data_IF_896275629267
#
_entry.id   IF_896275629267
#
_cell.length_a   1.000
_cell.length_b   1.000
_cell.length_c   1.000
_cell.angle_alpha   90.00
_cell.angle_beta   90.00
_cell.angle_gamma   90.00
#
_symmetry.space_group_name_H-M   'P 1'
#
loop_
_entity.id
_entity.type
_entity.pdbx_description
1 polymer ?
#
# COMPACT_ATOMS: atom_id res chain seq x y z
N UNK A 1 -7.41 0.12 -31.35
CA UNK A 1 -6.24 -0.81 -30.71
C UNK A 1 -6.20 -0.01 -29.58
N UNK A 2 -7.01 -1.12 -28.21
CA UNK A 2 -6.70 -0.26 -27.21
C UNK A 2 -5.85 -1.10 -26.07
N UNK A 3 -4.33 -1.34 -26.06
CA UNK A 3 -3.51 -1.82 -25.72
C UNK A 3 -2.27 -0.62 -25.19
N UNK A 4 -2.36 0.12 -24.89
CA UNK A 4 -1.42 1.22 -24.51
C UNK A 4 -1.64 1.79 -22.98
N UNK A 5 -0.87 0.89 -22.10
CA UNK A 5 -0.64 1.50 -21.02
C UNK A 5 0.38 2.06 -21.01
N UNK A 6 0.22 3.39 -20.99
CA UNK A 6 1.71 3.94 -21.06
C UNK A 6 2.72 3.45 -19.91
N UNK A 7 4.07 3.58 -20.13
CA UNK A 7 5.13 3.13 -18.93
C UNK A 7 4.76 4.25 -18.08
N UNK A 8 4.65 3.77 -16.43
CA UNK A 8 4.56 4.36 -15.54
C UNK A 8 5.49 4.52 -14.37
N UNK A 9 6.25 5.37 -13.91
CA UNK A 9 7.34 4.99 -12.80
C UNK A 9 6.36 4.76 -11.23
N UNK A 10 5.48 6.09 -11.16
CA UNK A 10 4.31 5.84 -10.09
C UNK A 10 3.23 5.59 -10.44
N UNK A 11 2.45 4.52 -9.88
CA UNK A 11 0.74 3.98 -10.26
C UNK A 11 0.26 5.85 -10.27
N UNK A 12 -0.83 6.15 -11.87
CA UNK A 12 -1.26 7.43 -12.10
C UNK A 12 -2.58 7.08 -10.89
N UNK A 13 -3.10 5.85 -10.88
CA UNK A 13 -4.33 6.06 -9.50
C UNK A 13 -3.78 5.91 -8.49
N UNK A 14 -2.71 6.44 -8.00
CA UNK A 14 -2.42 6.81 -6.57
C UNK A 14 -2.45 7.60 -6.14
N UNK A 15 -2.04 8.98 -6.87
CA UNK A 15 -2.15 10.78 -6.64
C UNK A 15 -0.86 10.36 -5.76
N UNK A 16 -1.05 9.96 -4.60
CA UNK A 16 0.07 10.33 -3.30
C UNK A 16 -0.31 9.35 -2.13
N UNK A 17 0.84 9.39 -1.40
CA UNK A 17 0.73 8.04 -0.60
C UNK A 17 0.76 6.74 -1.18
N UNK A 18 1.93 5.98 -0.46
CA UNK A 18 1.87 4.40 -0.96
C UNK A 18 2.45 4.26 -1.94
N UNK A 19 2.70 4.92 -3.20
CA UNK A 19 3.28 5.28 -4.44
C UNK A 19 4.75 4.68 -4.21
N UNK A 20 5.73 5.26 -3.11
CA UNK A 20 6.78 4.90 -3.22
C UNK A 20 6.64 3.39 -2.59
N UNK A 21 5.93 2.62 -1.81
CA UNK A 21 6.04 1.33 -1.57
C UNK A 21 5.31 0.33 -2.58
N UNK A 22 4.64 0.71 -3.51
CA UNK A 22 3.75 0.28 -4.75
C UNK A 22 5.60 -0.16 -5.31
N UNK A 23 6.18 1.46 -5.78
CA UNK A 23 7.28 0.95 -6.54
C UNK A 23 8.51 0.56 -6.41
N UNK A 24 8.67 0.11 -4.64
CA UNK A 24 9.60 -0.40 -4.33
C UNK A 24 9.38 -1.86 -3.95
N UNK A 25 7.63 -1.97 -3.98
CA UNK A 25 7.44 -3.78 -4.18
C UNK A 25 7.54 -4.18 -5.42
N UNK A 26 7.11 -3.68 -6.62
CA UNK A 26 7.14 -3.95 -7.96
C UNK A 26 8.66 -3.97 -8.58
N UNK A 27 9.69 -2.94 -7.85
CA UNK A 27 11.12 -3.74 -8.15
C UNK A 27 11.21 -4.99 -7.37
N UNK A 28 10.80 -5.08 -5.94
CA UNK A 28 11.61 -6.85 -5.54
C UNK A 28 10.81 -7.59 -6.35
N UNK A 29 9.50 -7.49 -7.03
CA UNK A 29 8.80 -8.22 -7.66
C UNK A 29 9.81 -8.62 -9.00
N UNK A 30 10.65 -7.58 -9.40
CA UNK A 30 11.40 -8.01 -10.42
C UNK A 30 13.33 -8.40 -10.43
N UNK A 31 13.25 -8.50 -9.09
CA UNK A 31 14.52 -9.14 -8.42
C UNK A 31 15.11 -8.19 -8.28
N UNK A 32 15.29 -6.75 -8.30
CA UNK A 32 16.13 -5.94 -7.30
C UNK A 32 15.95 -5.69 -6.26
N UNK A 33 17.27 -5.20 -5.34
CA UNK A 33 17.67 -5.19 -4.39
C UNK A 33 17.04 -4.23 -3.49
N UNK A 34 16.99 -3.80 -2.32
CA UNK A 34 17.05 -2.31 -1.72
C UNK A 34 18.48 -2.07 -0.74
N UNK A 35 18.94 -1.58 -0.68
CA UNK A 35 20.07 -2.03 0.30
C UNK A 35 20.24 -0.40 0.93
N UNK A 36 20.36 -0.62 2.80
CA UNK A 36 20.47 0.88 3.13
C UNK A 36 21.78 0.97 3.33
N UNK A 37 22.21 2.37 2.97
CA UNK A 37 23.64 2.95 3.03
C UNK A 37 23.66 3.73 4.00
N UNK A 38 24.14 3.32 5.30
CA UNK A 38 24.19 3.90 6.89
C UNK A 38 24.86 5.53 6.11
N UNK A 39 25.97 5.66 5.53
CA UNK A 39 26.99 6.50 5.22
C UNK A 39 26.02 7.67 4.72
N UNK A 40 25.11 7.66 3.72
CA UNK A 40 24.33 8.36 2.71
C UNK A 40 23.46 8.80 3.93
N UNK A 41 23.51 10.34 3.98
CA UNK A 41 22.90 10.88 4.98
C UNK A 41 22.08 11.85 4.90
N UNK A 42 20.35 11.96 4.70
CA UNK A 42 19.91 12.98 4.25
C UNK A 42 18.75 13.47 5.57
N UNK A 43 18.16 15.04 5.63
CA UNK A 43 17.43 15.55 6.85
C UNK A 43 15.80 15.99 6.03
N UNK A 44 15.09 15.29 7.15
CA UNK A 44 13.82 15.60 6.59
C UNK A 44 12.79 15.95 7.65
N UNK A 45 12.04 16.91 7.95
CA UNK A 45 11.58 17.67 8.75
C UNK A 45 10.02 16.26 8.88
N UNK A 46 9.69 16.10 9.75
CA UNK A 46 9.26 15.27 9.82
C UNK A 46 7.55 15.76 10.49
N UNK A 47 7.10 15.71 10.08
CA UNK A 47 5.36 16.26 11.00
C UNK A 47 4.84 15.46 11.85
N UNK A 48 5.12 13.89 10.78
CA UNK A 48 4.62 12.97 11.32
C UNK A 48 5.11 11.98 12.50
N UNK A 49 5.49 11.82 13.22
CA UNK A 49 5.91 11.10 13.66
C UNK A 49 6.39 9.51 14.19
N UNK A 50 6.61 8.71 13.58
CA UNK A 50 6.36 6.96 13.31
C UNK A 50 7.18 6.74 14.41
N UNK A 51 7.03 6.09 15.76
CA UNK A 51 7.03 5.08 16.71
C UNK A 51 5.95 3.86 17.44
N UNK A 52 7.09 3.20 18.11
CA UNK A 52 6.00 2.43 19.24
C UNK A 52 5.48 3.62 20.09
N UNK A 53 4.08 3.38 19.89
CA UNK A 53 3.25 4.39 20.23
C UNK A 53 1.57 3.22 20.93
N UNK A 54 1.61 3.17 22.07
CA UNK A 54 0.72 2.70 22.54
C UNK A 54 -1.13 3.33 21.49
N UNK A 55 -2.14 2.38 21.37
CA UNK A 55 -3.18 2.62 20.54
C UNK A 55 -3.77 3.69 20.44
N UNK A 56 -3.83 4.38 21.79
CA UNK A 56 -4.41 5.80 22.38
C UNK A 56 -3.56 7.14 21.18
N UNK A 57 -2.07 6.72 21.39
CA UNK A 57 -1.53 7.58 20.61
C UNK A 57 -1.95 7.69 18.88
N UNK A 58 -2.01 6.34 18.93
CA UNK A 58 -1.69 6.48 16.93
C UNK A 58 -3.18 6.76 16.76
N UNK A 59 -4.54 6.61 17.52
CA UNK A 59 -5.45 7.00 17.20
C UNK A 59 -5.84 8.65 17.26
N UNK A 60 -4.95 9.30 18.20
CA UNK A 60 -4.88 10.71 18.13
C UNK A 60 -4.04 11.02 17.24
N UNK A 61 -2.93 10.74 16.81
CA UNK A 61 -2.10 10.90 15.44
C UNK A 61 -3.41 11.14 14.35
N UNK A 62 -4.01 9.99 13.83
CA UNK A 62 -4.65 9.60 12.95
C UNK A 62 -5.93 11.01 12.97
N UNK A 63 -6.63 11.45 13.89
CA UNK A 63 -7.28 12.39 13.84
C UNK A 63 -6.63 14.09 13.73
N UNK A 64 -5.25 14.08 13.85
CA UNK A 64 -4.59 15.37 13.58
C UNK A 64 -4.37 15.16 12.22
N UNK A 65 -4.16 14.03 11.61
CA UNK A 65 -3.96 14.20 9.66
C UNK A 65 -5.04 14.98 8.84
N UNK A 66 -4.74 15.40 8.07
CA UNK A 66 -6.00 15.58 6.94
C UNK A 66 -6.38 14.80 6.34
N UNK A 67 -7.87 14.87 6.34
CA UNK A 67 -8.89 14.06 5.81
C UNK A 67 -8.34 13.58 4.57
N UNK A 68 -7.68 13.97 3.67
CA UNK A 68 -7.29 13.94 2.17
C UNK A 68 -6.19 12.90 2.17
N UNK A 69 -4.92 13.17 3.21
CA UNK A 69 -3.70 12.17 3.57
C UNK A 69 -4.33 10.69 4.39
N UNK A 70 -5.64 10.90 4.90
CA UNK A 70 -6.00 9.63 5.35
C UNK A 70 -6.80 8.97 4.17
N UNK A 71 -7.60 9.46 3.51
CA UNK A 71 -8.16 9.02 2.12
C UNK A 71 -7.39 8.41 1.05
N UNK A 72 -6.76 8.84 0.93
CA UNK A 72 -5.10 8.48 -0.43
C UNK A 72 -4.48 7.52 0.67
N UNK A 73 -4.05 7.36 1.75
CA UNK A 73 -3.59 6.73 2.43
C UNK A 73 -4.21 5.06 2.62
N UNK A 74 -5.29 4.94 2.88
CA UNK A 74 -6.00 4.06 3.37
C UNK A 74 -6.73 3.33 1.77
N UNK A 75 -7.04 4.33 0.75
CA UNK A 75 -7.48 3.85 -0.71
C UNK A 75 -6.03 3.10 -1.32
N UNK A 76 -4.94 3.46 -1.44
CA UNK A 76 -3.62 3.14 -1.33
C UNK A 76 -3.07 1.91 -1.30
N UNK A 77 -3.09 2.03 0.26
CA UNK A 77 -2.89 1.00 1.09
C UNK A 77 -3.01 -0.27 0.45
N UNK A 78 -5.10 -0.88 0.30
CA UNK A 78 -5.33 -1.61 -0.74
C UNK A 78 -5.23 -1.85 -1.61
N UNK A 79 -5.19 -0.79 -2.47
CA UNK A 79 -4.78 -1.03 -4.01
C UNK A 79 -3.24 -1.46 -3.75
N UNK A 80 -2.27 -1.35 -3.40
CA UNK A 80 -1.26 -1.56 -2.93
C UNK A 80 -0.79 -3.59 -2.51
N UNK A 81 -1.46 -3.97 -2.08
CA UNK A 81 -1.84 -5.07 -1.51
C UNK A 81 -2.75 -5.86 -2.55
N UNK A 82 -3.84 -5.97 -3.16
CA UNK A 82 -4.66 -6.02 -4.40
C UNK A 82 -3.39 -6.31 -5.75
N UNK A 83 -2.37 -4.69 -6.09
CA UNK A 83 -1.63 -5.04 -7.37
C UNK A 83 -1.06 -6.21 -7.18
N UNK A 84 -0.17 -6.62 -6.33
CA UNK A 84 1.49 -6.45 -5.88
C UNK A 84 1.54 -8.08 -4.94
N UNK A 85 0.40 -8.15 -4.24
CA UNK A 85 1.01 -9.68 -3.87
C UNK A 85 0.60 -10.85 -4.20
N UNK A 86 1.57 -12.34 -4.44
CA UNK A 86 1.02 -13.19 -4.38
C UNK A 86 -0.29 -14.18 -4.11
N UNK A 87 -0.99 -14.64 -4.46
CA UNK A 87 -2.03 -15.08 -4.49
C UNK A 87 -2.15 -16.02 -3.02
N UNK A 88 -1.25 -17.08 -3.55
CA UNK A 88 -0.37 -18.03 -2.17
C UNK A 88 -0.04 -17.62 -1.47
N UNK A 89 0.53 -16.22 -0.65
CA UNK A 89 0.79 -15.58 0.30
C UNK A 89 -0.36 -14.76 0.74
N UNK A 90 -1.35 -13.72 0.11
CA UNK A 90 -2.40 -13.69 0.29
C UNK A 90 -3.28 -14.51 1.26
N UNK A 91 -3.40 -15.59 0.56
CA UNK A 91 -4.06 -16.06 1.40
C UNK A 91 -3.51 -17.02 2.48
N UNK A 92 -2.39 -17.18 3.02
CA UNK A 92 -1.73 -17.65 3.72
C UNK A 92 -1.88 -16.51 5.34
N UNK A 93 -2.08 -15.17 4.59
CA UNK A 93 -1.78 -14.11 5.61
C UNK A 93 -3.36 -13.33 5.52
N UNK A 94 -4.31 -13.95 4.76
CA UNK A 94 -5.82 -13.79 5.20
C UNK A 94 -6.28 -13.50 6.18
N UNK A 95 -6.07 -14.59 7.18
CA UNK A 95 -6.91 -14.13 8.66
C UNK A 95 -6.24 -12.71 9.57
N UNK A 96 -4.85 -12.80 9.14
CA UNK A 96 -4.40 -11.32 9.89
C UNK A 96 -4.32 -10.29 9.42
N UNK A 97 -4.18 -10.17 7.34
CA UNK A 97 -4.90 -9.33 6.90
C UNK A 97 -6.35 -8.59 7.28
N UNK A 98 -7.61 -9.52 7.41
CA UNK A 98 -9.31 -9.38 7.18
C UNK A 98 -8.92 -9.12 8.58
N UNK A 99 -8.45 -9.38 9.68
CA UNK A 99 -8.51 -8.68 11.39
C UNK A 99 -8.13 -7.33 11.19
N UNK A 100 -7.29 -6.76 10.92
CA UNK A 100 -6.26 -5.76 10.80
C UNK A 100 -7.28 -4.88 9.82
N UNK A 101 -7.47 -5.02 8.89
CA UNK A 101 -8.59 -4.62 7.87
C UNK A 101 -9.92 -4.36 8.72
N UNK A 102 -10.43 -5.23 9.30
CA UNK A 102 -11.60 -5.15 9.69
C UNK A 102 -11.25 -3.78 11.32
N UNK A 103 -10.57 -4.05 12.13
CA UNK A 103 -10.11 -3.17 12.94
C UNK A 103 -9.98 -1.98 12.49
N UNK A 104 -9.19 -1.26 11.51
CA UNK A 104 -9.43 -0.25 11.15
C UNK A 104 -10.90 0.39 10.48
N UNK A 105 -11.51 -0.68 9.64
CA UNK A 105 -12.65 -0.38 9.40
C UNK A 105 -13.90 0.15 10.54
N UNK A 106 -14.05 -0.76 11.81
CA UNK A 106 -14.27 0.04 12.82
C UNK A 106 -13.94 1.54 13.10
N UNK A 107 -12.67 1.73 13.43
CA UNK A 107 -12.32 2.83 13.68
C UNK A 107 -12.50 4.05 12.34
N UNK A 108 -12.35 3.41 11.62
CA UNK A 108 -12.92 4.71 10.48
C UNK A 108 -13.68 4.46 9.98
N UNK A 109 -15.07 3.30 10.41
CA UNK A 109 -16.77 3.98 10.97
C UNK A 109 -16.72 4.53 11.57
N UNK A 110 -16.25 4.97 12.83
CA UNK A 110 -16.96 5.62 13.73
C UNK A 110 -16.47 6.88 14.43
N UNK A 111 -14.61 7.19 13.26
CA UNK A 111 -13.95 7.95 13.37
C UNK A 111 -13.54 8.93 12.35
N UNK A 112 -13.53 8.68 11.36
CA UNK A 112 -13.20 8.77 10.30
C UNK A 112 -14.35 8.56 9.09
N UNK A 113 -15.40 8.96 9.38
CA UNK A 113 -16.57 8.81 8.07
C UNK A 113 -16.07 9.26 6.72
N UNK A 114 -15.46 10.49 6.94
CA UNK A 114 -14.73 11.08 5.55
C UNK A 114 -14.10 9.72 5.01
N UNK A 115 -12.95 9.05 5.83
CA UNK A 115 -11.91 8.09 4.75
C UNK A 115 -12.98 6.81 4.56
N UNK A 116 -14.48 6.45 4.67
CA UNK A 116 -15.23 5.47 4.34
C UNK A 116 -15.23 6.03 2.78
N UNK A 117 -15.42 6.47 2.21
CA UNK A 117 -15.37 7.10 0.77
C UNK A 117 -14.36 6.52 -0.08
N UNK A 118 -13.02 6.27 0.80
CA UNK A 118 -11.75 5.65 0.03
C UNK A 118 -12.44 4.39 -0.39
N UNK A 119 -13.04 3.18 0.18
CA UNK A 119 -13.63 2.25 0.02
C UNK A 119 -14.51 2.56 -1.23
N UNK A 120 -15.51 3.18 -1.57
CA UNK A 120 -15.80 3.44 -2.72
C UNK A 120 -14.96 3.93 -3.73
N UNK A 121 -13.22 4.80 -3.71
CA UNK A 121 -13.00 4.76 -4.48
C UNK A 121 -11.99 3.97 -4.94
N UNK A 122 -11.61 2.96 -3.79
CA UNK A 122 -11.12 1.27 -4.20
C UNK A 122 -11.25 0.72 -4.93
N UNK A 123 -12.63 0.06 -4.90
CA UNK A 123 -13.70 -0.11 -5.91
C UNK A 123 -13.66 0.41 -7.34
N UNK A 124 -13.58 1.65 -7.62
CA UNK A 124 -13.41 2.64 -8.23
C UNK A 124 -12.57 1.81 -9.35
N UNK A 125 -11.30 2.11 -8.51
CA UNK A 125 -10.20 1.93 -9.32
C UNK A 125 -9.65 0.17 -9.29
N UNK A 126 -10.46 -0.61 -8.84
CA UNK A 126 -9.95 -2.11 -8.97
C UNK A 126 -10.05 -2.30 -10.02
N UNK A 127 -10.63 -1.87 -10.87
CA UNK A 127 -10.75 -2.47 -12.27
C UNK A 127 -9.23 -2.34 -13.35
N UNK A 128 -9.02 -0.95 -13.23
CA UNK A 128 -7.90 -0.80 -13.84
C UNK A 128 -6.62 -1.35 -13.28
N UNK A 129 -6.26 -1.21 -12.01
CA UNK A 129 -5.35 -2.03 -10.65
C UNK A 129 -5.04 -3.25 -10.99
N UNK A 130 -6.42 -4.42 -11.40
CA UNK A 130 -6.25 -5.91 -12.17
C UNK A 130 -5.52 -5.88 -13.19
N UNK A 131 -5.79 -5.31 -13.92
CA UNK A 131 -4.98 -4.98 -15.48
C UNK A 131 -3.77 -4.66 -15.28
N UNK A 132 -3.45 -3.53 -14.75
CA UNK A 132 -2.11 -3.40 -14.26
C UNK A 132 -1.57 -4.82 -13.42
N UNK A 133 -1.80 -5.58 -12.21
CA UNK A 133 -1.30 -6.69 -11.84
C UNK A 133 -1.18 -7.73 -12.93
N UNK A 134 -2.06 -7.75 -13.69
CA UNK A 134 -1.67 -9.18 -14.88
C UNK A 134 -0.46 -9.05 -15.23
N UNK A 135 -0.10 -7.93 -15.66
CA UNK A 135 0.78 -7.44 -16.17
C UNK A 135 2.54 -7.84 -15.40
N UNK A 136 2.19 -6.91 -14.29
CA UNK A 136 2.96 -7.05 -13.45
C UNK A 136 3.59 -8.28 -12.71
N UNK A 137 2.81 -9.14 -12.54
CA UNK A 137 2.68 -10.59 -12.05
C UNK A 137 3.58 -11.51 -13.51
N UNK A 138 2.72 -10.98 -14.54
CA UNK A 138 3.60 -11.89 -15.85
C UNK A 138 5.09 -12.05 -16.02
N UNK A 139 5.49 -10.28 -15.32
CA UNK A 139 6.89 -9.95 -15.68
C UNK A 139 7.69 -10.40 -14.05
N UNK A 140 6.95 -10.89 -12.99
CA UNK A 140 7.84 -11.21 -11.64
C UNK A 140 8.65 -12.26 -12.08
N UNK A 141 9.53 -12.09 -11.41
CA UNK A 141 11.39 -12.60 -11.16
C UNK A 141 11.78 -13.55 -9.97
N UNK A 142 10.57 -13.33 -9.26
CA UNK A 142 10.66 -13.60 -8.06
C UNK A 142 9.46 -14.73 -7.81
N UNK A 143 9.55 -15.40 -6.99
CA UNK A 143 8.55 -16.58 -6.30
C UNK A 143 8.09 -16.26 -5.29
N UNK A 144 7.18 -16.79 -5.20
CA UNK A 144 6.24 -16.12 -3.78
C UNK A 144 6.76 -16.75 -2.22
N UNK A 145 7.74 -17.31 -2.56
CA UNK A 145 8.41 -17.83 -0.65
C UNK A 145 9.25 -16.53 -0.50
N UNK A 146 9.95 -16.15 -2.32
CA UNK A 146 11.53 -15.44 -1.94
C UNK A 146 10.89 -13.86 -1.64
N UNK A 147 9.34 -13.73 -2.42
CA UNK A 147 8.81 -12.16 -1.64
C UNK A 147 8.56 -12.20 -0.30
N UNK A 148 8.41 -13.18 -0.03
CA UNK A 148 7.88 -13.68 1.99
C UNK A 148 9.40 -13.02 2.43
N UNK A 149 10.48 -12.79 2.27
CA UNK A 149 11.36 -12.96 2.96
C UNK A 149 10.96 -11.19 3.66
N UNK A 150 10.69 -10.19 2.92
CA UNK A 150 10.82 -9.18 2.95
C UNK A 150 9.55 -9.03 3.95
N UNK A 151 8.46 -9.57 4.09
CA UNK A 151 6.96 -10.04 5.21
C UNK A 151 6.93 -10.78 6.43
N UNK A 152 8.36 -10.97 6.85
CA UNK A 152 8.76 -11.66 8.21
C UNK A 152 9.82 -11.78 9.05
#
# INVERSE_FOLDING_TARGET
TRSGIKEEYFDESFFSYKEDIDLAWRLCLRGWKSIYTPEAKAYHWRAIQGGKRGVFKVFREYQKRSRIVNFYSYKNHLLTILKNEFLGNFLKDFPFIFFHEFQKFFYILFFESYTLKALFAFFGACSEVLIKRRKIMKRAKVTPKEMRKWFV
#
